data_IF_594877994545
#
_entry.id   IF_594877994545
#
_cell.length_a   1.000
_cell.length_b   1.000
_cell.length_c   1.000
_cell.angle_alpha   90.00
_cell.angle_beta   90.00
_cell.angle_gamma   90.00
#
_symmetry.space_group_name_H-M   'P 1'
#
loop_
_entity.id
_entity.type
_entity.pdbx_description
1 polymer ?
#
# COMPACT_ATOMS: atom_id res chain seq x y z
N UNK A 1 -12.29 8.50 22.56
CA UNK A 1 -13.26 8.25 21.45
C UNK A 1 -12.24 8.48 20.08
N UNK A 2 -11.41 7.33 19.32
CA UNK A 2 -10.24 7.60 18.48
C UNK A 2 -11.10 8.10 17.43
N UNK A 3 -10.71 8.94 16.77
CA UNK A 3 -11.07 9.72 15.36
C UNK A 3 -10.10 8.46 14.95
N UNK A 4 -10.56 8.04 13.82
CA UNK A 4 -10.61 6.94 12.62
C UNK A 4 -9.14 8.23 12.06
N UNK A 5 -8.30 8.04 12.04
CA UNK A 5 -7.24 9.00 11.59
C UNK A 5 -6.97 7.95 10.49
N UNK A 6 -7.30 7.84 9.21
CA UNK A 6 -7.24 7.15 8.12
C UNK A 6 -5.02 7.34 7.94
N UNK A 7 -4.63 6.70 7.98
CA UNK A 7 -3.13 6.78 8.46
C UNK A 7 -2.94 7.79 7.15
N UNK A 8 -2.00 8.81 7.41
CA UNK A 8 -1.59 9.41 6.39
C UNK A 8 -0.73 9.30 5.01
N UNK A 9 -0.28 7.64 5.71
CA UNK A 9 0.82 7.40 4.38
C UNK A 9 -0.44 7.04 2.82
N UNK A 10 -1.55 6.31 3.68
CA UNK A 10 -2.28 5.93 2.47
C UNK A 10 -3.54 6.83 1.86
N UNK A 11 -3.19 8.03 2.56
CA UNK A 11 -4.31 9.21 1.91
C UNK A 11 -2.74 10.29 1.03
N UNK A 12 -1.34 10.26 1.67
CA UNK A 12 -0.65 10.98 1.32
C UNK A 12 -0.25 10.69 -0.32
N UNK A 13 -0.13 9.14 -1.23
CA UNK A 13 -0.06 8.87 -1.88
C UNK A 13 -1.30 9.31 -2.77
N UNK A 14 -2.85 9.42 -2.01
CA UNK A 14 -3.78 9.81 -3.02
C UNK A 14 -4.32 10.94 -2.84
N UNK A 15 -3.37 12.53 -2.46
CA UNK A 15 -3.76 13.76 -2.32
C UNK A 15 -2.84 14.50 -3.63
N UNK A 16 -3.05 14.97 -4.45
CA UNK A 16 -2.66 15.83 -5.53
C UNK A 16 -2.98 17.04 -5.09
N UNK A 17 -1.86 18.40 -5.17
CA UNK A 17 -1.63 19.08 -4.53
C UNK A 17 -2.73 20.23 -4.95
N UNK A 18 -2.96 21.05 -4.25
CA UNK A 18 -3.80 22.38 -4.03
C UNK A 18 -3.02 23.97 -4.38
N UNK A 19 -3.08 24.17 -5.35
CA UNK A 19 -2.37 25.50 -5.82
C UNK A 19 -2.94 26.54 -4.32
N UNK A 20 -2.59 26.77 -3.63
CA UNK A 20 -2.47 27.56 -2.61
C UNK A 20 -1.88 29.53 -3.36
N UNK A 21 -3.09 29.93 -3.55
CA UNK A 21 -2.61 31.35 -4.21
C UNK A 21 -1.40 32.21 -3.01
N UNK A 22 -1.06 33.16 -3.37
CA UNK A 22 0.26 33.70 -2.67
C UNK A 22 -0.14 35.07 -1.62
N UNK A 23 0.32 34.84 -0.61
CA UNK A 23 -0.12 36.22 0.38
C UNK A 23 1.37 36.53 1.27
N UNK A 24 1.43 37.76 1.13
CA UNK A 24 3.42 38.40 1.80
C UNK A 24 3.96 37.63 2.81
N UNK A 25 5.10 37.28 2.61
CA UNK A 25 5.89 37.02 3.43
C UNK A 25 6.41 38.08 4.86
N UNK A 26 6.41 37.95 5.61
CA UNK A 26 7.12 38.92 6.55
C UNK A 26 8.16 37.51 7.52
N UNK A 27 9.64 38.13 7.17
CA UNK A 27 10.79 37.60 7.27
C UNK A 27 10.80 37.59 8.60
N UNK A 28 10.78 36.42 9.75
CA UNK A 28 11.15 36.71 11.35
C UNK A 28 12.98 35.76 11.04
N UNK A 29 13.71 36.97 11.71
CA UNK A 29 15.19 36.02 11.95
C UNK A 29 15.08 35.57 13.45
N UNK A 30 15.47 34.41 13.74
CA UNK A 30 15.40 33.74 14.69
C UNK A 30 16.56 33.48 14.98
N UNK A 31 17.89 34.02 16.11
CA UNK A 31 19.16 33.40 16.59
C UNK A 31 19.09 32.48 16.87
N UNK A 32 20.17 31.49 17.14
CA UNK A 32 20.32 30.48 18.24
C UNK A 32 20.63 30.56 19.39
N UNK A 33 19.77 29.66 20.04
CA UNK A 33 19.63 29.73 21.65
C UNK A 33 18.26 29.78 22.26
N UNK A 34 17.14 29.40 21.95
CA UNK A 34 16.49 29.16 22.91
C UNK A 34 15.64 27.92 23.20
N UNK A 35 15.48 27.21 24.16
CA UNK A 35 15.02 26.00 24.45
C UNK A 35 13.82 26.28 24.58
N UNK A 36 12.45 25.04 23.75
CA UNK A 36 11.22 25.60 23.91
C UNK A 36 11.07 25.14 25.02
N UNK A 37 9.32 26.13 25.76
CA UNK A 37 8.90 25.93 26.98
C UNK A 37 8.16 24.58 27.01
N UNK A 38 8.38 24.25 27.67
CA UNK A 38 7.31 22.87 27.91
C UNK A 38 5.92 22.79 28.46
N UNK A 39 5.02 23.27 27.97
CA UNK A 39 3.55 23.49 27.76
C UNK A 39 3.09 22.82 28.87
N UNK A 40 3.36 23.61 29.86
CA UNK A 40 2.29 23.87 30.83
C UNK A 40 0.66 22.69 30.39
N UNK A 41 0.01 22.37 30.98
CA UNK A 41 -1.02 21.23 31.10
C UNK A 41 -2.10 22.27 31.90
N UNK A 42 -2.28 23.43 31.54
CA UNK A 42 -3.55 24.72 31.96
C UNK A 42 -5.04 23.98 31.38
N UNK A 43 -5.27 23.29 32.27
CA UNK A 43 -6.95 22.96 32.14
C UNK A 43 -7.55 24.09 31.65
N UNK A 44 -7.99 24.28 30.13
CA UNK A 44 -8.90 24.90 29.47
C UNK A 44 -10.93 24.26 29.77
N UNK A 45 -11.36 24.67 30.75
CA UNK A 45 -12.53 24.37 31.31
C UNK A 45 -13.69 24.82 29.51
N UNK A 46 -13.85 24.19 28.47
CA UNK A 46 -14.68 24.51 27.43
C UNK A 46 -16.04 23.72 27.48
N UNK A 47 -16.55 25.04 28.04
CA UNK A 47 -18.04 25.19 28.16
C UNK A 47 -18.61 24.24 27.33
N UNK A 48 -19.50 22.97 27.73
CA UNK A 48 -19.82 22.13 26.27
C UNK A 48 -20.71 23.09 25.27
N UNK A 49 -20.34 23.20 24.32
CA UNK A 49 -21.52 23.62 23.23
C UNK A 49 -22.87 22.91 23.08
N UNK A 50 -23.43 22.65 22.29
CA UNK A 50 -24.37 21.90 21.81
C UNK A 50 -23.92 20.84 20.58
N UNK A 51 -22.83 20.95 20.19
CA UNK A 51 -22.15 20.00 19.22
C UNK A 51 -21.84 19.16 20.19
N UNK A 52 -21.85 18.36 21.06
CA UNK A 52 -21.44 17.66 22.31
C UNK A 52 -22.45 16.84 22.64
N UNK A 53 -23.42 17.43 22.41
CA UNK A 53 -24.90 16.15 22.62
C UNK A 53 -25.60 15.51 21.65
N UNK A 54 -24.86 15.42 20.38
CA UNK A 54 -25.12 14.60 19.04
C UNK A 54 -23.96 13.22 18.98
N UNK A 55 -23.53 12.69 20.16
CA UNK A 55 -22.02 11.62 19.61
C UNK A 55 -22.81 10.61 19.81
N UNK A 56 -23.82 10.06 20.03
CA UNK A 56 -25.00 9.10 20.04
C UNK A 56 -25.35 9.10 18.03
N UNK A 57 -25.94 10.02 18.13
CA UNK A 57 -26.46 10.27 16.64
C UNK A 57 -25.58 10.50 15.94
N UNK A 58 -24.38 10.55 15.45
CA UNK A 58 -23.04 10.74 14.54
C UNK A 58 -22.79 9.24 14.71
N UNK A 59 -22.13 8.32 15.94
CA UNK A 59 -22.29 7.14 15.97
C UNK A 59 -23.40 5.99 15.43
N UNK A 60 -24.18 6.46 15.32
CA UNK A 60 -25.47 5.87 14.46
C UNK A 60 -25.24 6.28 13.12
N UNK A 61 -25.35 7.15 12.81
CA UNK A 61 -25.17 7.73 11.46
C UNK A 61 -23.57 7.00 10.70
N UNK A 62 -22.62 6.76 11.77
CA UNK A 62 -21.75 6.13 11.02
C UNK A 62 -21.64 4.71 11.06
N UNK A 63 -21.93 4.14 12.34
CA UNK A 63 -23.01 2.54 11.80
C UNK A 63 -23.52 2.44 10.42
N UNK A 64 -24.85 3.05 10.27
CA UNK A 64 -25.59 2.90 9.17
C UNK A 64 -24.91 3.03 7.96
N UNK A 65 -24.08 4.21 7.65
CA UNK A 65 -23.17 4.43 6.89
C UNK A 65 -22.36 2.85 6.73
N UNK A 66 -21.34 2.61 7.44
CA UNK A 66 -20.54 1.38 7.66
C UNK A 66 -21.46 0.48 7.22
N UNK A 67 -22.70 -0.11 7.40
CA UNK A 67 -23.57 -1.38 7.12
C UNK A 67 -23.84 -1.27 5.69
N UNK A 68 -24.03 0.32 5.27
CA UNK A 68 -24.28 0.15 4.23
C UNK A 68 -23.43 0.12 3.22
N UNK A 69 -22.06 0.25 3.68
CA UNK A 69 -20.83 0.32 2.83
C UNK A 69 -20.56 -1.52 2.83
N UNK A 70 -20.94 -2.10 3.69
CA UNK A 70 -20.57 -3.40 3.90
C UNK A 70 -21.84 -4.30 3.16
N UNK A 71 -22.51 -3.69 2.37
CA UNK A 71 -23.79 -4.38 1.89
C UNK A 71 -22.85 -5.10 0.01
N UNK A 72 -23.32 -6.31 0.21
CA UNK A 72 -23.09 -6.80 -1.06
C UNK A 72 -23.96 -6.66 -1.98
N UNK A 73 -23.29 -5.85 -3.08
CA UNK A 73 -23.68 -5.32 -4.22
C UNK A 73 -22.69 -5.68 -5.32
N UNK A 74 -23.69 -5.94 -7.02
CA UNK A 74 -23.08 -5.68 -8.28
C UNK A 74 -22.72 -4.35 -8.77
N UNK A 75 -21.73 -4.40 -9.36
CA UNK A 75 -21.50 -2.88 -10.28
C UNK A 75 -20.63 -3.06 -11.01
N UNK A 76 -20.60 -2.53 -12.45
CA UNK A 76 -19.80 -2.26 -13.41
C UNK A 76 -18.66 -1.86 -12.92
N UNK A 77 -17.72 -2.22 -13.74
CA UNK A 77 -16.08 -2.23 -13.15
C UNK A 77 -15.96 -0.81 -12.99
N UNK A 78 -16.07 -0.03 -13.89
CA UNK A 78 -16.26 2.04 -13.84
C UNK A 78 -17.00 2.34 -12.77
N UNK A 79 -17.27 1.44 -11.82
CA UNK A 79 -17.85 2.00 -10.45
C UNK A 79 -17.73 1.57 -9.29
N UNK A 80 -16.70 0.71 -9.34
CA UNK A 80 -15.77 0.04 -8.11
C UNK A 80 -15.72 0.72 -7.03
N UNK A 81 -14.69 2.19 -7.37
CA UNK A 81 -15.02 2.73 -6.27
C UNK A 81 -16.20 3.37 -5.50
N UNK A 82 -17.36 2.67 -6.18
CA UNK A 82 -18.83 2.90 -5.26
C UNK A 82 -19.17 1.83 -4.22
N UNK A 83 -18.41 0.70 -4.38
CA UNK A 83 -17.97 -0.33 -3.42
C UNK A 83 -17.20 0.17 -2.30
N UNK A 84 -15.83 0.79 -2.49
CA UNK A 84 -15.16 1.21 -1.41
C UNK A 84 -14.61 2.86 -1.83
N UNK A 85 -14.12 3.50 -1.17
CA UNK A 85 -13.60 4.97 -0.97
C UNK A 85 -11.94 4.60 -1.55
N UNK A 86 -11.56 3.37 -0.94
CA UNK A 86 -10.40 2.87 -0.97
C UNK A 86 -9.51 1.70 -1.84
N UNK A 87 -10.46 2.34 -3.39
CA UNK A 87 -10.30 1.64 -4.14
C UNK A 87 -8.54 1.44 -5.32
N UNK A 88 -7.91 1.62 -4.50
CA UNK A 88 -6.52 1.62 -5.14
C UNK A 88 -5.37 0.64 -4.56
N UNK A 89 -4.43 0.54 -5.41
CA UNK A 89 -3.31 -0.92 -5.55
C UNK A 89 -4.21 -1.89 -5.56
N UNK A 90 -4.86 -1.77 -6.85
CA UNK A 90 -5.74 -3.37 -7.34
C UNK A 90 -4.54 -4.52 -7.47
N UNK A 91 -5.02 -5.83 -6.97
CA UNK A 91 -4.28 -6.98 -7.30
C UNK A 91 -5.63 -7.77 -7.52
N UNK A 92 -5.46 -8.43 -8.76
CA UNK A 92 -6.22 -9.60 -9.67
C UNK A 92 -5.56 -11.12 -9.34
N UNK A 93 -6.41 -11.84 -8.85
CA UNK A 93 -6.20 -12.96 -8.68
C UNK A 93 -6.84 -13.83 -10.07
N UNK A 94 -6.80 -14.05 -10.92
CA UNK A 94 -7.22 -15.13 -11.97
C UNK A 94 -7.27 -16.71 -11.18
N UNK A 95 -8.29 -17.47 -10.32
CA UNK A 95 -8.79 -18.52 -10.59
C UNK A 95 -9.02 -19.63 -11.63
N UNK A 96 -8.31 -20.48 -11.71
CA UNK A 96 -8.66 -21.20 -13.11
C UNK A 96 -9.27 -22.37 -12.42
N UNK A 97 -9.71 -22.72 -11.13
CA UNK A 97 -10.75 -23.71 -11.27
C UNK A 97 -11.85 -23.27 -10.75
N UNK A 98 -12.11 -22.11 -9.88
CA UNK A 98 -13.36 -21.63 -9.73
C UNK A 98 -13.77 -20.43 -11.22
N UNK A 99 -12.96 -20.41 -11.90
CA UNK A 99 -13.05 -19.37 -13.20
C UNK A 99 -13.79 -18.24 -12.82
N UNK A 100 -13.12 -17.93 -11.60
CA UNK A 100 -13.51 -16.44 -11.07
C UNK A 100 -12.60 -15.68 -10.74
N UNK A 101 -12.56 -14.27 -11.14
CA UNK A 101 -11.40 -13.54 -11.17
C UNK A 101 -11.55 -12.47 -9.43
N UNK A 102 -10.64 -12.02 -8.62
CA UNK A 102 -10.51 -12.17 -7.05
C UNK A 102 -9.95 -10.64 -6.91
N UNK A 103 -9.89 -9.61 -7.11
CA UNK A 103 -9.87 -8.35 -6.82
C UNK A 103 -9.66 -8.17 -5.20
N UNK A 104 -8.36 -7.44 -5.02
CA UNK A 104 -8.42 -7.49 -3.68
C UNK A 104 -7.39 -5.84 -3.49
N UNK A 105 -7.31 -4.52 -2.64
CA UNK A 105 -7.31 -3.36 -2.93
C UNK A 105 -7.08 -3.39 -1.65
N UNK A 106 -6.27 -1.72 -1.60
CA UNK A 106 -6.81 -1.47 -0.47
C UNK A 106 -7.45 -0.98 0.43
N UNK A 107 -7.39 -1.24 1.62
CA UNK A 107 -9.11 -1.27 2.70
C UNK A 107 -9.30 -2.65 2.62
N UNK A 108 -8.45 -3.96 2.69
CA UNK A 108 -8.55 -4.99 2.87
C UNK A 108 -9.77 -6.05 2.62
N UNK A 109 -10.44 -5.44 1.68
CA UNK A 109 -11.67 -6.10 0.79
C UNK A 109 -11.71 -6.80 -0.49
N UNK A 110 -12.26 -8.00 -0.34
CA UNK A 110 -12.69 -8.58 -1.59
C UNK A 110 -13.56 -8.57 -2.85
N UNK A 111 -13.66 -8.54 -4.23
CA UNK A 111 -14.59 -8.49 -4.98
C UNK A 111 -14.16 -9.68 -6.16
N UNK A 112 -15.75 -10.13 -6.91
CA UNK A 112 -15.64 -11.40 -7.86
C UNK A 112 -15.97 -11.01 -9.03
N UNK A 113 -15.37 -11.47 -9.80
CA UNK A 113 -16.02 -11.39 -11.51
C UNK A 113 -15.92 -12.24 -12.09
N UNK A 114 -16.83 -13.07 -12.77
CA UNK A 114 -16.47 -13.96 -13.99
C UNK A 114 -16.44 -13.47 -15.55
N UNK A 115 -16.11 -12.26 -15.59
CA UNK A 115 -16.60 -11.45 -16.83
C UNK A 115 -15.02 -10.26 -16.77
N UNK A 116 -14.67 -9.64 -16.01
CA UNK A 116 -13.77 -8.73 -15.92
C UNK A 116 -15.32 -7.22 -15.72
N UNK A 117 -16.28 -7.69 -16.12
CA UNK A 117 -16.79 -6.33 -16.60
C UNK A 117 -17.62 -6.16 -14.66
N UNK A 118 -18.96 -7.26 -14.78
CA UNK A 118 -19.46 -6.90 -13.56
C UNK A 118 -18.61 -7.14 -12.16
N UNK A 119 -18.82 -6.79 -11.06
CA UNK A 119 -18.15 -7.06 -9.87
C UNK A 119 -18.92 -6.96 -8.94
N UNK A 120 -18.99 -8.45 -7.91
CA UNK A 120 -19.60 -8.33 -6.83
C UNK A 120 -18.70 -8.15 -5.40
N UNK A 121 -19.19 -7.43 -4.50
CA UNK A 121 -18.58 -7.50 -3.48
C UNK A 121 -19.07 -6.33 -2.64
N UNK A 122 -18.57 -5.48 -1.83
CA UNK A 122 -17.25 -5.92 -0.67
C UNK A 122 -17.31 -7.06 0.06
N UNK A 123 -16.33 -8.31 -0.26
CA UNK A 123 -16.36 -9.10 1.03
C UNK A 123 -15.47 -8.88 1.94
N UNK A 124 -15.53 -9.28 3.44
CA UNK A 124 -15.03 -9.61 4.42
C UNK A 124 -14.40 -10.97 4.07
N UNK A 125 -12.95 -11.08 4.09
CA UNK A 125 -12.05 -12.65 4.14
C UNK A 125 -11.11 -12.52 4.76
N UNK A 126 -10.67 -11.79 5.82
CA UNK A 126 -9.98 -11.82 6.84
C UNK A 126 -10.42 -11.93 8.10
N UNK A 127 -9.24 -12.78 9.23
CA UNK A 127 -9.75 -12.88 10.40
C UNK A 127 -8.82 -12.99 11.46
N UNK A 128 -8.33 -11.52 11.98
CA UNK A 128 -6.72 -11.33 12.53
C UNK A 128 -7.52 -10.71 13.66
N UNK A 129 -8.56 -11.61 14.35
CA UNK A 129 -8.73 -11.25 15.66
C UNK A 129 -7.61 -11.69 16.52
N UNK A 130 -7.54 -10.90 18.04
CA UNK A 130 -6.41 -11.25 19.08
C UNK A 130 -5.16 -10.45 18.13
N UNK A 131 -4.63 -10.14 17.20
CA UNK A 131 -3.38 -10.00 16.69
C UNK A 131 -3.33 -8.36 17.13
N UNK A 132 -2.46 -7.29 16.97
CA UNK A 132 -1.57 -6.28 16.48
C UNK A 132 -2.58 -5.66 15.22
N UNK A 133 -2.42 -6.67 14.30
CA UNK A 133 -3.30 -5.83 13.05
C UNK A 133 -4.64 -5.50 13.33
N UNK A 134 -5.83 -5.83 14.09
CA UNK A 134 -6.83 -5.86 14.42
C UNK A 134 -7.11 -4.32 15.26
N UNK A 135 -6.13 -3.52 15.86
CA UNK A 135 -5.78 -2.12 16.42
C UNK A 135 -5.30 -1.02 15.20
N UNK A 136 -4.71 -1.96 14.16
CA UNK A 136 -4.32 -1.29 13.01
C UNK A 136 -5.32 -0.48 12.11
N UNK A 137 -6.42 -1.67 11.88
CA UNK A 137 -7.51 -1.25 11.05
C UNK A 137 -7.72 -2.14 9.72
N UNK A 138 -7.58 -1.21 8.71
CA UNK A 138 -8.03 -1.92 7.51
C UNK A 138 -6.06 -2.83 6.66
N UNK A 139 -5.88 -3.21 6.26
CA UNK A 139 -4.66 -4.17 5.10
C UNK A 139 -4.53 -2.68 3.93
N UNK A 140 -3.67 -2.05 3.20
CA UNK A 140 -3.16 -1.52 2.73
C UNK A 140 -2.52 -2.94 1.33
N UNK A 141 -2.93 -2.05 0.05
CA UNK A 141 -2.00 -3.08 -0.61
C UNK A 141 -2.28 -4.28 -0.92
N UNK A 142 -3.29 -5.09 -0.50
CA UNK A 142 -3.66 -6.49 -0.60
C UNK A 142 -3.75 -7.61 -1.97
N UNK A 143 -2.94 -8.22 -1.85
CA UNK A 143 -2.60 -9.22 -2.84
C UNK A 143 -2.81 -10.95 -2.26
N UNK A 144 -3.45 -11.56 -3.37
CA UNK A 144 -3.55 -12.74 -3.17
C UNK A 144 -3.15 -13.51 -3.80
N UNK A 145 -1.92 -15.00 -3.45
CA UNK A 145 -1.45 -15.87 -4.25
C UNK A 145 -1.38 -17.08 -3.41
N UNK A 146 -1.34 -18.06 -4.53
CA UNK A 146 -1.23 -19.30 -4.39
C UNK A 146 -0.06 -19.90 -4.71
N UNK A 147 0.04 -21.21 -3.51
CA UNK A 147 1.60 -21.48 -3.10
C UNK A 147 1.19 -22.67 -2.82
N UNK A 148 1.75 -23.84 -3.63
CA UNK A 148 1.31 -25.03 -3.50
C UNK A 148 -0.33 -25.34 -3.30
N UNK A 149 -0.96 -25.70 -1.85
CA UNK A 149 -2.40 -26.43 -1.43
C UNK A 149 -2.80 -24.86 -1.30
N UNK A 150 -2.09 -23.90 -0.45
CA UNK A 150 -2.88 -22.86 0.16
C UNK A 150 -3.15 -21.44 -0.76
N UNK A 151 -4.10 -20.85 -0.10
CA UNK A 151 -4.38 -19.55 -0.24
C UNK A 151 -3.49 -18.47 0.73
N UNK A 152 -2.53 -17.25 -0.19
CA UNK A 152 -2.14 -16.29 1.40
C UNK A 152 -2.34 -15.11 0.61
N UNK A 153 -2.34 -14.75 1.61
CA UNK A 153 -2.89 -12.91 1.81
C UNK A 153 -2.14 -12.14 2.15
N UNK A 154 -1.26 -11.34 1.32
CA UNK A 154 -0.15 -10.58 1.77
C UNK A 154 -0.74 -9.57 1.88
N UNK A 155 -0.95 -8.20 3.16
CA UNK A 155 -1.47 -7.34 3.34
C UNK A 155 -0.49 -6.41 4.53
N UNK A 156 -0.37 -4.97 3.99
CA UNK A 156 0.48 -4.22 5.05
C UNK A 156 -1.04 -3.90 5.62
N UNK A 157 -0.14 -3.50 7.35
CA UNK A 157 -0.60 -2.94 8.54
C UNK A 157 0.04 -1.69 8.86
N UNK A 158 -0.55 -0.71 9.29
CA UNK A 158 -0.01 0.00 9.95
C UNK A 158 -0.18 0.64 11.52
N UNK A 159 0.58 0.30 12.39
CA UNK A 159 0.14 0.20 13.67
C UNK A 159 1.06 1.40 14.40
N UNK A 160 -0.11 2.95 14.28
CA UNK A 160 0.34 3.93 14.57
C UNK A 160 0.31 4.01 16.03
N UNK A 161 0.16 2.84 17.52
CA UNK A 161 0.33 2.92 18.45
C UNK A 161 2.09 2.06 19.10
N UNK A 162 2.56 1.70 17.90
CA UNK A 162 3.38 0.91 18.49
C UNK A 162 4.67 1.78 17.09
N UNK A 163 5.62 2.56 17.90
CA UNK A 163 6.36 3.74 16.77
C UNK A 163 7.54 2.85 16.89
N UNK A 164 8.20 2.35 15.98
CA UNK A 164 9.33 1.43 15.72
C UNK A 164 10.39 2.49 15.60
N UNK A 165 10.83 4.19 15.04
CA UNK A 165 12.32 4.64 15.42
C UNK A 165 11.69 6.02 15.16
N UNK A 166 12.53 6.71 15.90
CA UNK A 166 12.55 8.21 16.10
C UNK A 166 13.62 8.68 14.78
N UNK A 167 13.01 8.77 13.60
CA UNK A 167 14.26 9.26 12.68
C UNK A 167 14.52 10.95 13.07
N UNK A 168 15.97 11.34 13.06
CA UNK A 168 16.14 12.67 13.44
C UNK A 168 15.94 12.90 12.16
N UNK A 169 15.58 14.63 12.47
CA UNK A 169 15.05 15.29 11.43
C UNK A 169 13.35 15.49 10.85
N UNK A 170 13.05 13.69 10.82
CA UNK A 170 11.26 12.92 10.56
C UNK A 170 10.29 13.19 12.44
N UNK A 171 9.41 12.32 12.26
CA UNK A 171 8.72 12.32 13.00
C UNK A 171 8.82 10.34 13.06
N UNK A 172 8.63 10.09 14.32
CA UNK A 172 8.05 8.30 14.60
C UNK A 172 6.97 7.64 13.39
N UNK A 173 7.78 7.01 12.68
CA UNK A 173 7.33 5.93 11.86
C UNK A 173 6.55 5.45 12.61
N UNK A 174 5.28 4.89 12.06
CA UNK A 174 4.19 3.72 12.90
C UNK A 174 4.95 2.27 12.52
N UNK A 175 4.69 1.25 13.25
CA UNK A 175 4.87 -0.29 12.77
C UNK A 175 4.11 -0.81 11.34
N UNK A 176 5.29 -0.63 10.18
CA UNK A 176 4.57 -1.18 9.30
C UNK A 176 5.00 -2.24 8.83
N UNK A 177 4.30 -3.02 8.52
CA UNK A 177 4.26 -4.27 8.12
C UNK A 177 3.48 -4.91 6.83
N UNK A 178 3.98 -5.58 6.34
CA UNK A 178 3.37 -6.80 5.45
C UNK A 178 3.26 -8.03 6.06
N UNK A 179 2.05 -8.42 6.32
CA UNK A 179 1.94 -9.65 6.96
C UNK A 179 1.20 -10.94 6.10
N UNK A 180 1.49 -12.23 6.09
CA UNK A 180 0.94 -13.17 5.82
C UNK A 180 0.18 -13.71 6.06
N UNK A 181 -1.34 -13.71 5.80
CA UNK A 181 -2.17 -14.61 6.07
C UNK A 181 -2.42 -15.80 5.19
N UNK A 182 -3.60 -16.80 5.86
CA UNK A 182 -3.56 -18.23 5.01
C UNK A 182 -4.71 -18.94 5.20
N UNK A 183 -5.19 -19.71 3.40
CA UNK A 183 -6.69 -19.83 3.90
C UNK A 183 -6.11 -21.22 2.94
N UNK A 184 -7.59 -22.09 3.25
CA UNK A 184 -7.82 -23.15 2.22
C UNK A 184 -8.57 -22.88 0.78
N UNK A 185 -8.96 -22.10 1.03
CA UNK A 185 -10.36 -21.09 -0.35
C UNK A 185 -9.58 -19.39 -0.93
N UNK A 186 -9.77 -19.39 -2.04
CA UNK A 186 -9.18 -17.88 -2.56
C UNK A 186 -10.57 -16.72 -2.06
N UNK A 187 -11.42 -17.15 -1.44
CA UNK A 187 -12.66 -16.42 -0.70
C UNK A 187 -12.32 -16.47 1.06
N UNK A 188 -11.50 -17.21 1.48
CA UNK A 188 -11.23 -17.16 3.00
C UNK A 188 -11.81 -17.76 3.44
N UNK A 189 -11.81 -17.94 5.01
CA UNK A 189 -11.44 -17.07 5.55
C UNK A 189 -9.71 -16.67 5.36
N UNK A 190 -9.03 -15.63 5.84
CA UNK A 190 -7.44 -16.01 5.73
C UNK A 190 -7.06 -15.68 7.41
N UNK A 191 -6.58 -16.35 8.02
CA UNK A 191 -6.31 -16.33 8.83
C UNK A 191 -4.79 -16.69 9.39
N UNK A 192 -4.36 -16.18 10.75
CA UNK A 192 -2.54 -16.19 10.99
C UNK A 192 -1.71 -17.68 11.16
N UNK A 193 -1.63 -17.62 10.78
CA UNK A 193 -0.83 -19.30 10.51
C UNK A 193 0.49 -19.50 11.07
N UNK A 194 1.46 -18.52 11.00
CA UNK A 194 3.13 -18.23 11.44
C UNK A 194 2.71 -18.76 12.85
N UNK A 195 4.37 -18.90 13.57
CA UNK A 195 4.61 -18.67 14.97
C UNK A 195 4.91 -17.49 15.40
N UNK A 196 5.33 -16.75 14.39
CA UNK A 196 5.98 -15.33 15.22
C UNK A 196 4.93 -14.75 16.18
N UNK A 197 5.02 -14.28 17.76
CA UNK A 197 3.99 -13.55 17.97
C UNK A 197 3.55 -11.99 17.29
N UNK A 198 4.31 -11.21 16.64
CA UNK A 198 4.46 -10.33 16.15
C UNK A 198 3.98 -10.28 14.37
N UNK A 199 4.32 -11.10 14.07
CA UNK A 199 4.27 -11.80 12.42
C UNK A 199 4.59 -10.43 11.73
N UNK A 200 5.85 -10.61 12.14
CA UNK A 200 7.30 -9.76 10.91
C UNK A 200 7.67 -10.63 10.07
N UNK A 201 7.50 -10.50 8.98
CA UNK A 201 8.14 -10.95 7.85
C UNK A 201 9.71 -10.28 7.48
N UNK A 202 9.68 -8.84 7.73
CA UNK A 202 10.25 -8.15 7.35
C UNK A 202 11.19 -7.37 8.77
N UNK A 203 12.37 -6.82 9.04
CA UNK A 203 12.82 -6.43 10.16
C UNK A 203 12.03 -5.46 11.41
N UNK A 204 12.03 -5.84 12.25
CA UNK A 204 11.03 -4.92 12.83
C UNK A 204 11.15 -3.50 12.92
N UNK A 205 12.59 -3.51 13.32
CA UNK A 205 13.05 -1.63 13.26
C UNK A 205 12.46 -0.62 12.16
N UNK A 206 12.08 -1.71 10.89
CA UNK A 206 11.91 -0.97 9.26
C UNK A 206 10.38 -0.65 9.10
N UNK A 207 10.48 0.01 8.61
CA UNK A 207 9.11 0.67 8.22
C UNK A 207 8.67 0.12 6.51
N UNK A 208 8.28 -0.81 6.38
CA UNK A 208 7.92 -2.00 5.17
C UNK A 208 6.60 -1.64 4.96
N UNK A 209 6.78 -1.57 3.77
CA UNK A 209 4.97 -1.81 2.69
C UNK A 209 5.13 -2.41 1.80
N UNK A 210 4.20 -2.84 1.49
CA UNK A 210 3.54 -3.15 -0.37
C UNK A 210 4.11 -4.84 -0.91
N UNK A 211 4.06 -5.46 0.42
CA UNK A 211 5.16 -7.05 0.19
C UNK A 211 4.42 -7.96 -1.05
N UNK A 212 5.02 -8.44 -1.63
CA UNK A 212 4.82 -9.62 -2.69
C UNK A 212 5.63 -10.88 -3.03
N UNK A 213 4.82 -11.77 -2.85
CA UNK A 213 5.34 -13.04 -2.69
C UNK A 213 5.75 -13.31 -4.44
N UNK A 214 7.08 -13.99 -4.46
CA UNK A 214 8.18 -14.61 -5.52
C UNK A 214 8.37 -15.98 -5.42
N UNK A 215 8.63 -17.12 -6.52
CA UNK A 215 9.46 -17.98 -6.42
C UNK A 215 10.18 -18.01 -7.38
N UNK A 216 11.15 -18.57 -6.87
CA UNK A 216 11.99 -18.97 -8.20
C UNK A 216 13.00 -20.28 -7.46
N UNK A 217 12.83 -21.16 -8.49
CA UNK A 217 13.70 -22.95 -8.14
C UNK A 217 13.08 -23.17 -7.07
N UNK A 218 12.12 -23.20 -6.75
CA UNK A 218 11.95 -23.33 -5.28
C UNK A 218 12.16 -22.82 -3.90
N UNK A 219 12.14 -21.79 -4.23
CA UNK A 219 12.41 -20.68 -3.09
C UNK A 219 11.37 -19.94 -3.04
N UNK A 220 10.68 -19.08 -1.88
CA UNK A 220 10.00 -18.27 -1.96
C UNK A 220 10.80 -16.92 -1.22
N UNK A 221 10.24 -16.00 -1.76
CA UNK A 221 10.68 -15.04 -1.32
C UNK A 221 9.56 -13.96 -1.28
N UNK A 222 10.19 -12.76 -0.51
CA UNK A 222 9.19 -11.33 -0.03
C UNK A 222 9.81 -10.73 -0.73
N UNK A 223 9.23 -9.53 -1.76
CA UNK A 223 10.14 -8.33 -2.16
C UNK A 223 9.17 -7.43 -1.51
N UNK A 224 9.44 -6.42 -1.23
CA UNK A 224 8.59 -5.23 -0.36
C UNK A 224 9.18 -3.65 -0.21
N UNK A 225 9.17 -3.11 0.29
CA UNK A 225 9.29 -1.42 -0.05
C UNK A 225 9.65 -1.44 1.62
N UNK A 226 11.09 -0.37 1.54
CA UNK A 226 11.25 0.03 2.45
C UNK A 226 11.39 1.29 2.76
N UNK A 227 10.68 1.84 3.69
CA UNK A 227 9.77 3.25 2.71
C UNK A 227 10.93 4.42 3.01
N UNK A 228 10.69 5.60 2.21
CA UNK A 228 11.65 6.51 2.05
C UNK A 228 11.06 7.62 3.38
N UNK A 229 9.95 7.62 3.98
CA UNK A 229 9.97 8.07 5.36
C UNK A 229 11.06 7.69 6.33
N UNK A 230 11.49 6.60 6.45
CA UNK A 230 12.20 5.81 6.67
C UNK A 230 13.71 6.14 6.43
N UNK A 231 13.59 6.36 5.27
CA UNK A 231 14.94 6.42 4.74
C UNK A 231 15.49 7.66 3.78
N UNK A 232 14.71 8.39 3.34
CA UNK A 232 15.00 9.41 2.15
C UNK A 232 14.45 9.12 1.27
N UNK A 233 15.90 8.16 0.59
CA UNK A 233 15.81 7.51 -0.86
C UNK A 233 15.01 5.86 -0.61
N UNK A 234 13.70 5.61 -0.43
CA UNK A 234 12.90 4.59 -0.62
C UNK A 234 14.18 3.13 -1.03
N UNK A 235 13.87 2.07 -0.89
CA UNK A 235 14.09 1.03 -1.25
C UNK A 235 13.61 -0.32 -1.43
N UNK A 236 13.76 -1.03 -2.85
CA UNK A 236 13.32 -2.16 -2.61
C UNK A 236 14.50 -3.41 -2.34
N UNK A 237 14.00 -4.18 -1.19
CA UNK A 237 14.40 -5.23 -0.55
C UNK A 237 13.24 -6.33 -0.57
N UNK A 238 14.42 -7.56 -0.59
CA UNK A 238 13.44 -9.03 -0.44
C UNK A 238 14.33 -9.58 0.30
N UNK A 239 13.42 -10.51 1.26
CA UNK A 239 13.66 -11.57 2.35
C UNK A 239 13.74 -13.10 1.48
N UNK A 240 14.54 -13.98 1.50
CA UNK A 240 13.89 -15.84 1.53
C UNK A 240 12.98 -15.76 2.98
N UNK A 241 11.91 -16.79 2.49
CA UNK A 241 11.36 -17.45 3.19
C UNK A 241 11.20 -18.81 3.51
N UNK A 242 10.96 -19.24 4.53
CA UNK A 242 11.03 -20.38 4.67
C UNK A 242 9.76 -20.91 3.87
N UNK A 243 10.06 -22.57 3.24
CA UNK A 243 8.94 -23.33 2.50
C UNK A 243 7.47 -23.38 2.91
N UNK A 244 7.32 -23.59 4.23
CA UNK A 244 6.26 -22.84 4.82
C UNK A 244 5.39 -21.74 5.03
N UNK A 245 5.97 -20.90 4.62
CA UNK A 245 6.04 -19.38 4.67
C UNK A 245 5.40 -18.90 6.11
N UNK A 246 6.12 -19.81 7.29
CA UNK A 246 5.55 -19.01 8.59
C UNK A 246 7.03 -18.13 8.89
N UNK A 247 7.96 -17.78 8.24
CA UNK A 247 9.19 -17.00 8.86
C UNK A 247 10.57 -17.04 7.78
N UNK A 248 10.54 -15.78 8.25
CA UNK A 248 11.69 -15.66 7.02
C UNK A 248 13.26 -16.41 7.65
N UNK A 249 14.30 -16.29 6.48
CA UNK A 249 15.39 -17.29 6.78
C UNK A 249 16.36 -16.90 6.13
N UNK A 250 16.23 -15.45 5.94
CA UNK A 250 16.97 -14.30 5.55
C UNK A 250 17.27 -13.21 5.96
N UNK A 251 18.68 -12.50 5.75
CA UNK A 251 18.65 -10.70 5.96
C UNK A 251 18.03 -10.43 4.86
N UNK A 252 17.43 -9.19 5.13
CA UNK A 252 17.31 -8.37 3.68
C UNK A 252 18.36 -7.98 2.65
N UNK A 253 18.13 -7.95 1.59
CA UNK A 253 18.66 -7.49 0.49
C UNK A 253 18.33 -6.68 -0.45
N UNK A 254 18.78 -5.54 -0.50
CA UNK A 254 18.39 -4.05 -1.11
C UNK A 254 18.88 -4.87 -2.75
N UNK A 255 17.68 -4.50 -3.36
CA UNK A 255 17.39 -4.74 -4.46
C UNK A 255 18.20 -3.52 -5.88
N UNK A 256 17.66 -2.27 -5.24
CA UNK A 256 18.00 -1.10 -5.75
C UNK A 256 17.18 0.22 -5.16
N UNK A 257 17.74 1.46 -5.33
CA UNK A 257 17.18 2.36 -4.41
C UNK A 257 15.71 3.52 -5.61
N UNK A 258 15.54 4.19 -5.04
CA UNK A 258 13.91 4.86 -6.08
C UNK A 258 14.71 5.72 -6.77
N UNK A 259 15.49 6.07 -6.33
CA UNK A 259 17.14 7.74 -7.05
C UNK A 259 17.64 6.97 -7.99
N UNK A 260 17.71 5.32 -8.38
CA UNK A 260 18.05 4.75 -9.65
C UNK A 260 17.45 5.47 -10.70
N UNK A 261 16.19 5.47 -10.72
CA UNK A 261 15.46 5.61 -11.77
C UNK A 261 15.46 7.04 -12.32
N UNK A 262 15.86 6.87 -13.71
CA UNK A 262 16.19 8.48 -14.24
C UNK A 262 15.26 9.62 -14.05
N UNK A 263 14.06 8.96 -14.35
CA UNK A 263 12.61 9.84 -14.13
C UNK A 263 11.84 9.72 -12.57
N UNK A 264 12.64 9.07 -11.71
CA UNK A 264 11.68 9.49 -10.35
C UNK A 264 12.58 10.83 -9.76
N UNK A 265 10.89 11.75 -9.09
CA UNK A 265 11.07 12.72 -8.95
C UNK A 265 11.48 12.93 -7.26
N UNK A 266 11.85 14.04 -6.89
CA UNK A 266 11.73 14.16 -5.59
C UNK A 266 10.55 14.84 -4.75
N UNK A 267 10.19 14.26 -3.64
CA UNK A 267 9.07 14.10 -2.98
C UNK A 267 8.21 15.29 -2.25
N UNK A 268 9.41 16.82 -2.55
CA UNK A 268 9.58 17.74 -1.42
C UNK A 268 7.84 18.44 -1.08
N UNK A 269 7.21 18.62 -2.23
CA UNK A 269 5.76 18.75 -2.12
C UNK A 269 4.98 18.04 -0.97
N UNK A 270 4.85 16.39 -1.46
CA UNK A 270 4.36 15.51 -0.64
C UNK A 270 4.64 15.55 0.68
N UNK A 271 5.77 15.99 1.20
CA UNK A 271 6.62 15.66 2.14
C UNK A 271 6.02 16.65 2.99
N UNK A 272 5.93 18.08 2.35
CA UNK A 272 5.41 19.25 3.30
C UNK A 272 3.39 18.95 3.32
N UNK A 273 2.78 18.58 2.62
CA UNK A 273 1.52 18.20 2.24
C UNK A 273 1.30 17.25 3.98
N UNK A 274 2.22 15.97 4.10
CA UNK A 274 1.89 14.99 4.66
C UNK A 274 2.65 15.45 6.44
N UNK A 275 3.62 16.38 6.19
CA UNK A 275 4.08 16.26 7.49
C UNK A 275 4.55 18.17 8.29
N UNK A 276 3.91 18.94 7.32
CA UNK A 276 3.56 20.06 7.83
C UNK A 276 5.14 20.97 7.05
N UNK A 277 5.90 20.13 6.50
CA UNK A 277 7.69 20.66 6.55
C UNK A 277 8.43 19.91 5.44
N UNK A 278 8.91 20.32 4.28
CA UNK A 278 9.82 20.16 3.41
C UNK A 278 10.55 18.77 3.68
N UNK A 279 10.28 17.77 3.34
CA UNK A 279 11.05 16.37 3.69
C UNK A 279 11.42 16.06 2.00
N UNK A 280 12.79 16.14 1.29
CA UNK A 280 12.97 15.30 0.54
C UNK A 280 12.66 13.83 0.77
N UNK A 281 12.90 13.40 -0.71
CA UNK A 281 12.18 11.53 -0.60
C UNK A 281 11.96 10.94 -1.92
N UNK A 282 12.66 10.22 -2.09
CA UNK A 282 12.23 9.58 -3.45
C UNK A 282 11.27 7.98 -3.07
N UNK A 283 9.80 8.11 -3.53
CA UNK A 283 9.45 6.54 -3.22
C UNK A 283 9.35 5.48 -4.08
N UNK A 284 9.37 4.37 -3.27
CA UNK A 284 9.52 2.87 -3.98
C UNK A 284 8.39 2.72 -3.35
N UNK A 285 7.63 2.04 -4.24
CA UNK A 285 5.73 1.43 -4.24
C UNK A 285 5.57 0.52 -5.19
N UNK A 286 4.81 -0.75 -4.39
CA UNK A 286 4.17 -1.64 -5.19
C UNK A 286 4.96 -2.34 -6.57
N UNK A 287 5.78 -3.21 -5.86
CA UNK A 287 6.38 -4.37 -6.37
C UNK A 287 5.34 -5.05 -7.08
N UNK A 288 5.75 -5.74 -8.18
CA UNK A 288 5.38 -6.82 -8.84
C UNK A 288 6.25 -7.41 -9.87
N UNK A 289 6.34 -9.26 -9.45
CA UNK A 289 7.51 -9.60 -10.02
C UNK A 289 6.84 -10.14 -11.29
N UNK A 290 7.26 -10.45 -12.17
CA UNK A 290 6.53 -11.10 -14.24
C UNK A 290 8.42 -11.60 -14.42
N UNK A 291 7.96 -12.65 -15.57
CA UNK A 291 8.74 -13.11 -16.40
C UNK A 291 8.06 -12.68 -18.07
N UNK A 292 8.70 -11.70 -18.92
CA UNK A 292 8.34 -11.88 -19.93
C UNK A 292 8.49 -13.32 -21.01
N UNK A 293 7.94 -12.85 -22.07
CA UNK A 293 7.58 -14.44 -23.07
C UNK A 293 8.86 -14.94 -23.20
N UNK A 294 10.13 -14.03 -23.10
CA UNK A 294 11.48 -14.29 -23.36
C UNK A 294 12.44 -14.94 -22.47
N UNK A 295 11.27 -15.11 -20.96
CA UNK A 295 12.12 -16.01 -19.99
C UNK A 295 13.04 -14.71 -19.16
N UNK A 296 12.69 -13.63 -19.37
CA UNK A 296 13.42 -12.41 -18.61
C UNK A 296 12.80 -12.10 -17.26
N UNK A 297 13.79 -11.94 -16.24
CA UNK A 297 12.82 -11.77 -15.40
C UNK A 297 12.64 -10.08 -15.08
N UNK A 298 11.37 -9.75 -15.01
CA UNK A 298 11.25 -7.86 -14.70
C UNK A 298 10.75 -7.92 -13.33
N UNK A 299 10.68 -6.39 -12.94
CA UNK A 299 9.32 -5.95 -11.85
C UNK A 299 9.17 -4.91 -12.16
N UNK A 300 7.43 -4.79 -11.80
CA UNK A 300 7.23 -3.30 -11.93
C UNK A 300 6.64 -2.99 -10.69
N UNK A 301 7.08 -1.37 -10.37
CA UNK A 301 6.85 -0.58 -9.48
C UNK A 301 6.34 0.62 -9.63
N UNK A 302 5.82 1.46 -7.91
CA UNK A 302 5.66 2.68 -8.95
C UNK A 302 6.27 3.83 -7.77
N UNK A 303 6.51 4.71 -8.40
CA UNK A 303 7.01 5.86 -7.57
C UNK A 303 6.68 7.36 -8.37
N UNK A 304 6.74 8.44 -7.75
CA UNK A 304 6.62 9.77 -8.36
C UNK A 304 7.07 10.26 -8.83
N UNK A 305 7.28 10.82 -10.34
CA UNK A 305 8.11 11.64 -11.24
C UNK A 305 7.75 12.67 -10.84
N UNK A 306 8.41 14.07 -11.26
CA UNK A 306 8.68 15.67 -11.05
C UNK A 306 6.84 16.35 -10.83
N UNK A 307 5.89 15.78 -10.81
CA UNK A 307 4.68 16.09 -11.04
C UNK A 307 3.66 15.26 -11.36
N UNK A 308 4.00 13.57 -11.08
CA UNK A 308 2.73 12.75 -11.36
C UNK A 308 3.54 10.95 -10.92
N UNK A 309 2.40 10.46 -10.01
CA UNK A 309 2.46 8.95 -10.03
C UNK A 309 2.32 8.25 -11.66
N UNK A 310 3.50 7.13 -11.46
CA UNK A 310 3.75 6.94 -12.61
C UNK A 310 4.22 5.34 -12.14
N UNK A 311 4.25 4.70 -12.82
CA UNK A 311 4.93 3.35 -12.96
C UNK A 311 6.45 2.94 -13.67
N UNK A 312 7.49 2.16 -13.11
CA UNK A 312 7.99 2.17 -13.62
C UNK A 312 8.34 0.39 -13.83
N UNK A 313 9.22 0.31 -14.47
CA UNK A 313 9.88 -1.14 -14.46
C UNK A 313 10.89 -1.35 -14.77
N UNK A 314 11.68 -2.29 -14.32
CA UNK A 314 13.36 -2.52 -14.37
C UNK A 314 13.23 -4.49 -14.43
N UNK A 315 14.82 -4.81 -14.83
CA UNK A 315 14.62 -6.23 -15.40
C UNK A 315 15.68 -6.37 -13.91
N UNK A 316 16.18 -7.86 -14.30
CA UNK A 316 17.50 -8.45 -13.46
C UNK A 316 17.97 -8.72 -14.57
N UNK A 317 19.40 -8.26 -14.77
CA UNK A 317 20.17 -8.83 -15.78
C UNK A 317 20.87 -10.26 -15.64
N UNK A 318 21.03 -10.91 -14.55
CA UNK A 318 20.89 -12.36 -14.35
C UNK A 318 19.74 -12.95 -14.58
N UNK A 319 18.87 -12.86 -15.17
CA UNK A 319 17.19 -13.73 -14.58
C UNK A 319 17.27 -14.37 -13.39
N UNK A 320 17.73 -13.66 -12.43
CA UNK A 320 17.59 -14.18 -10.69
C UNK A 320 16.87 -12.89 -9.91
N UNK A 321 16.28 -13.46 -8.89
CA UNK A 321 16.03 -12.14 -8.54
C UNK A 321 17.41 -11.29 -7.42
N UNK A 322 18.31 -11.70 -7.44
CA UNK A 322 19.30 -11.57 -7.30
C UNK A 322 20.10 -9.90 -7.70
N UNK A 323 19.50 -10.46 -9.28
CA UNK A 323 19.66 -9.04 -9.94
C UNK A 323 21.25 -8.86 -10.68
N UNK A 324 22.41 -7.62 -10.84
CA UNK A 324 22.03 -6.23 -10.63
C UNK A 324 20.58 -6.04 -11.42
N UNK A 325 19.38 -5.16 -10.78
CA UNK A 325 18.23 -4.45 -11.20
C UNK A 325 18.62 -3.58 -12.35
N UNK A 326 17.81 -3.63 -13.86
CA UNK A 326 18.38 -2.17 -14.51
C UNK A 326 16.68 -1.59 -14.87
N UNK A 327 17.18 -0.50 -14.63
CA UNK A 327 15.82 0.53 -14.37
C UNK A 327 15.56 0.70 -16.13
N UNK A 328 14.50 0.58 -16.29
CA UNK A 328 14.00 0.99 -17.45
C UNK A 328 14.21 2.30 -17.84
N UNK A 329 14.56 3.64 -18.25
CA UNK A 329 14.72 4.55 -18.29
C UNK A 329 13.37 5.90 -18.23
N UNK A 330 12.44 5.05 -19.04
CA UNK A 330 11.19 5.64 -19.27
C UNK A 330 10.07 4.92 -18.41
N UNK A 331 9.29 5.97 -17.81
CA UNK A 331 8.31 4.88 -17.38
C UNK A 331 7.34 4.08 -18.15
N UNK A 332 6.63 3.10 -17.77
CA UNK A 332 5.87 1.88 -18.11
C UNK A 332 4.73 3.01 -18.65
N UNK A 333 4.12 3.66 -17.53
CA UNK A 333 2.98 4.80 -17.44
C UNK A 333 3.05 5.52 -16.72
N UNK A 334 3.04 7.08 -16.81
CA UNK A 334 3.07 8.28 -16.61
C UNK A 334 1.91 8.92 -16.53
N UNK A 335 0.80 8.50 -16.31
CA UNK A 335 -0.22 9.25 -16.28
C UNK A 335 -1.33 9.43 -15.31
N UNK A 336 -0.55 9.89 -14.17
CA UNK A 336 -1.28 10.07 -12.96
C UNK A 336 -1.33 8.23 -12.00
N UNK A 337 -1.05 7.12 -12.87
CA UNK A 337 -1.33 5.85 -12.74
C UNK A 337 -0.07 5.14 -11.65
N UNK A 338 -0.52 4.23 -10.99
CA UNK A 338 0.85 3.33 -10.35
C UNK A 338 0.24 2.45 -9.43
N UNK A 339 0.96 1.78 -9.12
CA UNK A 339 0.64 0.65 -8.03
C UNK A 339 -0.30 -0.45 -9.20
N UNK A 340 0.44 -0.96 -9.90
CA UNK A 340 -0.49 -2.23 -10.60
C UNK A 340 0.09 -3.00 -11.10
N UNK A 341 -0.71 -4.53 -11.69
CA UNK A 341 -0.24 -5.30 -11.69
C UNK A 341 -0.75 -6.10 -13.21
N UNK A 342 0.53 -6.55 -13.19
CA UNK A 342 -0.07 -7.73 -14.63
C UNK A 342 -0.80 -8.91 -14.04
N UNK A 343 -1.50 -9.71 -15.38
CA UNK A 343 -1.98 -10.81 -14.81
C UNK A 343 -2.77 -11.09 -16.32
N UNK A 344 -3.42 -12.67 -16.55
CA UNK A 344 -3.53 -13.43 -17.82
C UNK A 344 -5.23 -13.57 -17.39
N UNK A 345 -5.73 -13.28 -18.46
CA UNK A 345 -7.07 -13.72 -18.27
C UNK A 345 -7.23 -15.28 -18.44
N UNK A 346 -8.72 -15.53 -18.38
CA UNK A 346 -8.69 -17.37 -18.49
C UNK A 346 -8.83 -17.69 -20.57
N UNK A 347 -8.91 -16.43 -21.28
CA UNK A 347 -8.41 -16.78 -22.34
C UNK A 347 -7.22 -16.92 -22.66
N UNK A 348 -6.24 -16.33 -21.97
CA UNK A 348 -4.58 -16.31 -22.05
C UNK A 348 -4.24 -14.50 -22.79
N UNK A 349 -5.40 -13.96 -22.63
CA UNK A 349 -4.99 -12.34 -23.20
C UNK A 349 -4.10 -11.78 -21.35
N UNK A 350 -2.81 -11.11 -21.92
CA UNK A 350 -2.54 -10.30 -20.79
C UNK A 350 -3.03 -8.91 -20.76
N UNK A 351 -3.25 -9.00 -19.64
CA UNK A 351 -3.99 -7.59 -18.85
C UNK A 351 -3.00 -7.23 -17.90
N UNK A 352 -3.30 -5.66 -17.90
CA UNK A 352 -2.40 -4.87 -16.73
C UNK A 352 -3.75 -3.99 -16.11
N UNK A 353 -3.94 -4.15 -14.59
CA UNK A 353 -4.85 -3.01 -13.71
C UNK A 353 -4.12 -2.72 -13.45
N UNK A 354 -4.10 -1.18 -12.72
CA UNK A 354 -3.82 -0.61 -12.24
C UNK A 354 -4.66 0.69 -11.52
N UNK A 355 -4.21 1.44 -10.38
CA UNK A 355 -4.82 2.57 -10.26
C UNK A 355 -4.45 4.02 -11.00
N UNK A 356 -5.56 4.71 -11.35
CA UNK A 356 -5.77 6.16 -11.66
C UNK A 356 -6.22 7.36 -11.07
N UNK A 357 -5.43 8.69 -11.15
CA UNK A 357 -6.44 9.37 -10.72
C UNK A 357 -6.42 10.88 -11.75
N UNK A 358 -7.97 10.78 -11.84
CA UNK A 358 -8.56 11.77 -12.73
C UNK A 358 -8.18 13.56 -12.05
N UNK A 359 -7.48 14.42 -12.59
CA UNK A 359 -7.40 15.50 -12.39
C UNK A 359 -7.22 15.13 -10.24
N UNK A 360 -8.43 15.93 -9.26
CA UNK A 360 -8.37 15.48 -7.88
C UNK A 360 -9.57 14.67 -7.43
N UNK A 361 -9.52 13.82 -8.70
CA UNK A 361 -10.86 12.71 -8.36
C UNK A 361 -10.28 11.30 -7.13
N UNK A 362 -11.25 10.83 -7.01
CA UNK A 362 -10.95 9.69 -6.57
C UNK A 362 -10.16 8.38 -7.42
N UNK A 363 -9.49 8.04 -6.99
CA UNK A 363 -8.42 6.67 -7.24
C UNK A 363 -9.58 5.65 -8.18
N UNK A 364 -9.30 5.34 -9.14
CA UNK A 364 -10.17 3.98 -10.06
C UNK A 364 -9.07 3.01 -10.30
N UNK A 365 -9.55 1.96 -10.30
CA UNK A 365 -9.34 0.46 -11.04
C UNK A 365 -8.93 1.01 -12.75
N UNK A 366 -8.00 0.69 -13.33
CA UNK A 366 -8.32 0.85 -15.15
C UNK A 366 -7.87 -0.01 -15.47
N UNK A 367 -8.04 -1.10 -16.87
CA UNK A 367 -7.76 -1.73 -17.43
C UNK A 367 -6.69 -1.21 -18.40
N UNK A 368 -6.11 -2.07 -18.80
CA UNK A 368 -5.03 -2.18 -20.08
C UNK A 368 -5.07 -3.44 -20.79
N UNK A 369 -5.12 -3.70 -22.08
CA UNK A 369 -4.82 -4.58 -23.22
C UNK A 369 -2.80 -4.30 -23.48
N UNK A 370 -2.01 -5.08 -22.74
CA UNK A 370 -0.52 -5.26 -23.48
C UNK A 370 -0.37 -6.11 -24.34
N UNK A 371 -0.07 -5.65 -25.23
CA UNK A 371 0.34 -6.43 -26.93
C UNK A 371 1.45 -6.99 -26.50
#
# INVERSE_FOLDING_TARGET
MPLVIIPAFVLASCQTGQKSSASQQTKVVVEPGEQAPLMDEGQKNFGGSAADRDTAGRAARMRARMAEMNKIRTVHFNDLNQLSPLMCDPYIYPDETTKTYYLTSSGGRMYKSKDLVMWEGPYNIIDISGTWMERAGFAAAAEIHKIGDYYYYAGTWSDHSDLIQQVPRRYNVPHNQTVLLRSEKPEGPYVVFDENPDHDYQPREWDCIDGTLYEEDGRIYMVFVHEWTQLIDGTMDYVELSKDLKRTISKPVTMFRASELPCCGEMNGLGEATFGRKMPGWVTDGPQMFRTQTGKLGMLWATWGEERYLQAVCYSESGTIAGPWIQEPKPFLANNSGHGMLFRTFEGELRYVVHHVEGDGPRKPQFWTVD
#
